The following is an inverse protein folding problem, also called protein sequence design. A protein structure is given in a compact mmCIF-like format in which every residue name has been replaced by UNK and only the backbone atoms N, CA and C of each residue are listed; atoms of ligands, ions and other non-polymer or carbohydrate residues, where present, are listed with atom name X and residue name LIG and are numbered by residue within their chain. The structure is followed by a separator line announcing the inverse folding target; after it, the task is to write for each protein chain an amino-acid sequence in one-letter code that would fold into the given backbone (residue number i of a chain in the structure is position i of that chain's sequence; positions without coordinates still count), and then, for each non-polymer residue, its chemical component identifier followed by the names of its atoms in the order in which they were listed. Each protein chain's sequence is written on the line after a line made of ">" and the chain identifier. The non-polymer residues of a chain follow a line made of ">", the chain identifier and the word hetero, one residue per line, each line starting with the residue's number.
data_IF_681420352190
#
_entry.id   IF_681420352190
#
_cell.length_a   1.000
_cell.length_b   1.000
_cell.length_c   1.000
_cell.angle_alpha   90.00
_cell.angle_beta   90.00
_cell.angle_gamma   90.00
#
_symmetry.space_group_name_H-M   'P 1'
#
loop_
_entity.id
_entity.type
_entity.pdbx_description
1 polymer ?
#
# COMPACT_ATOMS: atom_id res chain seq x y z
N UNK A 1 -31.51 8.22 17.68
CA UNK A 1 -30.76 8.36 16.41
C UNK A 1 -29.35 8.35 16.08
N UNK A 2 -28.00 7.38 16.07
CA UNK A 2 -27.08 7.70 16.15
C UNK A 2 -26.29 6.52 15.04
N UNK A 3 -25.32 6.76 14.30
CA UNK A 3 -24.53 6.11 13.44
C UNK A 3 -25.59 6.07 11.53
N UNK A 4 -25.73 6.92 10.89
CA UNK A 4 -25.52 6.99 9.64
C UNK A 4 -24.53 8.07 9.03
N UNK A 5 -23.31 7.91 8.94
CA UNK A 5 -22.60 8.18 8.57
C UNK A 5 -21.09 8.28 8.86
N UNK A 6 -20.82 6.91 8.65
CA UNK A 6 -19.48 6.38 8.68
C UNK A 6 -18.16 6.44 8.10
N UNK A 7 -18.46 7.13 6.69
CA UNK A 7 -17.31 7.39 5.92
C UNK A 7 -17.61 8.33 4.74
N UNK A 8 -16.86 9.23 4.56
CA UNK A 8 -17.22 9.78 3.14
C UNK A 8 -16.20 9.24 2.13
N UNK A 9 -16.89 8.63 0.87
CA UNK A 9 -15.88 7.69 -0.01
C UNK A 9 -14.70 8.69 -0.34
N UNK A 10 -14.62 9.94 -0.19
CA UNK A 10 -13.65 10.72 -0.90
C UNK A 10 -12.17 10.46 0.05
N UNK A 11 -12.81 10.57 1.40
CA UNK A 11 -11.66 10.32 2.82
C UNK A 11 -11.10 8.62 2.77
N UNK A 12 -11.84 7.50 2.22
CA UNK A 12 -11.37 6.74 2.28
C UNK A 12 -10.53 6.29 1.12
N UNK A 13 -10.53 7.29 -0.03
CA UNK A 13 -9.45 7.32 -1.32
C UNK A 13 -8.25 8.21 -0.84
N UNK A 14 -8.61 8.91 -0.05
CA UNK A 14 -7.60 10.12 1.26
C UNK A 14 -6.55 8.87 1.30
N UNK A 15 -6.69 7.78 2.20
CA UNK A 15 -5.57 7.55 2.80
C UNK A 15 -5.16 5.96 2.16
N UNK A 16 -5.63 5.70 0.51
CA UNK A 16 -5.33 5.07 -0.09
C UNK A 16 -3.48 4.56 0.42
N UNK A 17 -2.65 4.91 0.55
CA UNK A 17 -0.75 4.35 0.84
C UNK A 17 -0.71 4.04 2.54
N UNK A 18 -1.82 4.62 2.50
CA UNK A 18 -1.48 4.68 4.15
C UNK A 18 -2.00 3.04 4.71
N UNK A 19 -3.38 2.80 4.06
CA UNK A 19 -3.92 1.99 4.42
C UNK A 19 -3.39 0.47 3.68
N UNK A 20 -2.99 0.62 2.66
CA UNK A 20 -2.41 -0.54 2.23
C UNK A 20 -0.97 -0.51 2.75
N UNK A 21 -0.32 0.23 3.05
CA UNK A 21 1.07 0.26 3.74
C UNK A 21 1.23 -0.73 4.48
N UNK A 22 0.36 -0.75 5.50
CA UNK A 22 -0.45 -1.53 6.77
C UNK A 22 -1.16 -2.52 5.98
N UNK A 23 -2.38 -2.76 5.91
CA UNK A 23 -2.54 -4.22 4.68
C UNK A 23 -2.08 -4.71 4.17
N UNK A 24 -0.85 -4.39 3.68
CA UNK A 24 0.11 -5.23 2.55
C UNK A 24 0.63 -5.91 3.61
N UNK A 25 1.32 -5.59 4.81
CA UNK A 25 2.21 -6.32 5.64
C UNK A 25 1.45 -7.80 6.38
N UNK A 26 0.13 -6.82 6.98
CA UNK A 26 -0.85 -8.23 7.07
C UNK A 26 -1.32 -9.29 6.32
N UNK A 27 -1.29 -9.15 4.76
CA UNK A 27 -1.24 -10.48 3.68
C UNK A 27 -0.15 -10.78 3.82
N UNK A 28 0.88 -10.13 3.86
CA UNK A 28 2.22 -11.15 3.51
C UNK A 28 2.61 -11.88 4.80
N UNK A 29 2.24 -11.61 5.93
CA UNK A 29 2.14 -12.41 6.94
C UNK A 29 1.07 -14.01 7.25
N UNK A 30 0.14 -13.70 6.42
CA UNK A 30 -0.56 -14.83 5.79
C UNK A 30 0.02 -15.87 5.31
N UNK A 31 1.52 -15.69 4.88
CA UNK A 31 1.95 -17.01 3.97
C UNK A 31 1.52 -17.07 2.40
N UNK A 32 2.23 -16.91 1.59
CA UNK A 32 2.45 -17.24 -0.12
C UNK A 32 1.26 -17.35 -0.59
N UNK A 33 -0.11 -17.86 -0.05
CA UNK A 33 -1.39 -18.43 -0.78
C UNK A 33 -2.09 -17.15 -0.98
N UNK A 34 -2.33 -16.40 -0.05
CA UNK A 34 -2.47 -14.80 0.29
C UNK A 34 -1.91 -13.62 -0.12
N UNK A 35 -0.61 -13.80 -0.14
CA UNK A 35 0.67 -12.74 -0.37
C UNK A 35 0.72 -12.80 -1.81
N UNK A 36 0.89 -13.75 -2.74
CA UNK A 36 1.43 -13.39 -4.22
C UNK A 36 0.53 -12.84 -5.09
N UNK A 37 -1.16 -13.42 -4.95
CA UNK A 37 -2.06 -12.70 -5.68
C UNK A 37 -2.66 -11.76 -5.38
N UNK A 38 -2.23 -10.92 -3.94
CA UNK A 38 -2.35 -9.62 -3.53
C UNK A 38 -1.52 -8.69 -4.19
N UNK A 39 -0.14 -9.74 -3.90
CA UNK A 39 0.93 -8.71 -4.21
C UNK A 39 1.00 -8.53 -5.23
N UNK A 40 0.77 -9.21 -6.51
CA UNK A 40 0.90 -8.92 -7.99
C UNK A 40 0.17 -8.23 -8.38
N UNK A 41 -1.37 -7.99 -7.97
CA UNK A 41 -2.44 -6.69 -8.39
C UNK A 41 -2.00 -5.78 -7.93
N UNK A 42 -1.10 -5.41 -6.56
CA UNK A 42 -0.60 -4.31 -5.89
C UNK A 42 0.22 -3.71 -6.59
N UNK A 43 1.35 -4.61 -6.63
CA UNK A 43 2.71 -4.26 -7.77
C UNK A 43 2.20 -3.99 -8.92
N UNK A 44 1.06 -4.59 -9.82
CA UNK A 44 0.95 -3.65 -10.89
C UNK A 44 0.34 -2.70 -10.69
N UNK A 45 -0.66 -2.05 -9.84
CA UNK A 45 -1.29 -0.63 -9.51
C UNK A 45 0.17 -0.16 -8.67
N UNK A 46 0.55 0.02 -8.14
CA UNK A 46 1.94 0.68 -7.34
C UNK A 46 2.26 1.53 -9.20
N UNK A 47 3.17 0.01 -9.88
CA UNK A 47 4.06 0.58 -11.02
C UNK A 47 3.11 1.04 -12.40
N UNK A 48 2.11 0.94 -12.30
CA UNK A 48 1.41 1.88 -13.61
C UNK A 48 1.12 3.16 -13.80
N UNK A 49 1.06 3.52 -11.90
CA UNK A 49 1.04 5.16 -11.49
C UNK A 49 2.06 5.71 -11.58
N UNK A 50 3.42 5.20 -11.52
CA UNK A 50 4.58 5.96 -11.60
C UNK A 50 5.31 7.09 -12.24
N UNK A 51 5.35 8.08 -11.87
CA UNK A 51 5.37 9.42 -12.81
C UNK A 51 6.54 8.90 -13.61
N UNK A 52 7.18 9.91 -14.33
CA UNK A 52 8.61 10.26 -15.57
C UNK A 52 9.42 10.63 -14.09
N UNK A 53 10.46 10.53 -13.51
CA UNK A 53 11.58 10.31 -12.91
C UNK A 53 11.19 9.48 -11.68
N UNK A 54 10.25 8.42 -11.58
CA UNK A 54 10.12 7.83 -10.83
C UNK A 54 9.77 7.48 -9.43
N UNK A 55 9.10 8.86 -9.37
CA UNK A 55 8.04 9.27 -7.69
C UNK A 55 6.53 8.87 -7.99
N UNK A 56 5.89 8.91 -6.98
CA UNK A 56 4.55 8.94 -7.30
C UNK A 56 3.67 10.37 -6.62
N UNK A 57 2.33 11.00 -7.08
CA UNK A 57 2.23 11.91 -6.42
C UNK A 57 0.57 11.09 -5.78
N UNK A 58 0.27 11.89 -4.71
CA UNK A 58 -0.70 11.58 -3.96
C UNK A 58 -1.15 12.81 -2.93
N UNK A 59 -1.85 12.61 -1.98
CA UNK A 59 -3.17 13.79 -1.62
C UNK A 59 -1.98 14.42 -0.54
N UNK A 60 -0.77 13.47 0.16
CA UNK A 60 -0.25 14.58 1.26
C UNK A 60 1.32 14.89 0.77
N UNK A 61 2.05 14.50 0.12
CA UNK A 61 3.11 14.70 -0.80
C UNK A 61 3.68 13.59 -1.33
N UNK A 62 4.61 14.27 -2.54
CA UNK A 62 5.04 13.04 -3.10
C UNK A 62 6.61 11.66 -2.49
N UNK A 63 6.97 12.59 -1.80
CA UNK A 63 8.09 11.87 -0.91
C UNK A 63 6.85 10.95 0.18
N UNK A 64 5.77 11.61 0.99
CA UNK A 64 5.63 10.41 2.01
C UNK A 64 5.07 9.24 0.69
N UNK A 65 4.50 9.51 -0.35
CA UNK A 65 3.64 8.19 -1.03
C UNK A 65 4.68 7.77 -1.90
N UNK A 66 5.85 8.38 -2.54
CA UNK A 66 6.73 7.31 -2.91
C UNK A 66 7.97 6.26 -2.06
N UNK A 67 7.55 7.02 -0.64
CA UNK A 67 8.24 5.91 0.55
C UNK A 67 6.96 5.09 0.58
N UNK A 68 5.88 5.32 1.08
CA UNK A 68 4.96 3.69 0.91
C UNK A 68 4.91 2.88 -0.13
N UNK A 69 4.90 3.65 -1.53
CA UNK A 69 5.05 2.39 -2.65
C UNK A 69 6.52 1.84 -2.32
N UNK A 70 7.35 2.48 -1.99
CA UNK A 70 8.80 1.57 -1.91
C UNK A 70 8.82 0.82 -0.96
N UNK A 71 8.45 1.15 0.13
CA UNK A 71 8.55 0.06 1.34
C UNK A 71 7.31 -0.90 0.63
N UNK A 72 6.40 -1.08 0.32
CA UNK A 72 5.11 -2.03 -0.26
C UNK A 72 6.03 -3.05 -1.42
N UNK A 73 6.94 -2.50 -2.10
CA UNK A 73 7.52 -3.04 -3.38
C UNK A 73 8.82 -4.10 -3.09
N UNK A 74 8.97 -3.79 -1.68
CA UNK A 74 10.09 -4.35 -1.26
C UNK A 74 10.20 -5.61 0.00
N UNK A 75 8.50 -5.80 0.12
CA UNK A 75 8.20 -6.67 1.14
C UNK A 75 8.96 -8.23 1.13
N UNK A 76 8.96 -8.67 -0.57
CA UNK A 76 9.55 -9.78 -0.65
C UNK A 76 10.63 -9.91 -0.23
N UNK A 77 11.54 -8.88 -0.29
CA UNK A 77 13.02 -8.93 0.36
C UNK A 77 13.44 -9.17 1.89
N UNK A 78 12.31 -8.95 2.49
CA UNK A 78 12.27 -9.45 4.08
C UNK A 78 13.49 -8.65 5.03
N UNK A 79 13.76 -7.65 4.46
CA UNK A 79 14.91 -6.71 4.82
C UNK A 79 15.20 -6.03 6.38
N UNK A 80 14.05 -6.16 6.48
CA UNK A 80 13.45 -5.67 8.32
C UNK A 80 13.00 -6.78 9.10
N UNK A 81 13.33 -7.36 10.36
CA UNK A 81 13.09 -8.21 11.11
C UNK A 81 11.32 -8.50 11.18
N UNK A 82 10.59 -7.47 10.97
CA UNK A 82 8.99 -7.70 11.29
C UNK A 82 8.53 -8.61 9.75
N UNK A 83 9.19 -8.31 8.55
CA UNK A 83 9.12 -8.88 7.42
C UNK A 83 9.72 -10.59 6.93
N UNK A 84 10.36 -10.89 8.00
CA UNK A 84 11.19 -12.12 7.96
C UNK A 84 10.09 -13.14 8.25
N UNK A 85 9.89 -14.46 7.26
CA UNK A 85 8.64 -15.63 7.37
C UNK A 85 9.02 -16.51 7.44
#
# INVERSE_FOLDING_TARGET
>A
ALHENLADEGVAFGHWHYTYLYYSQVVYRQGDQQWLPFRDRLYDRIVSEQQNGGLWNGQISPIYITACNLIMLQLDRGLLPIYQR
#
